data_IF_012934479371
#
_entry.id   IF_012934479371
#
_cell.length_a   1.000
_cell.length_b   1.000
_cell.length_c   1.000
_cell.angle_alpha   90.00
_cell.angle_beta   90.00
_cell.angle_gamma   90.00
#
_symmetry.space_group_name_H-M   'P 1'
#
loop_
_entity.id
_entity.type
_entity.pdbx_description
1 polymer ?
#
# COMPACT_ATOMS: atom_id res chain seq x y z
N UNK A 1 -7.40 -0.39 19.43
CA UNK A 1 -6.57 -0.90 18.33
C UNK A 1 -5.50 0.15 17.34
N UNK A 2 -4.76 0.09 17.16
CA UNK A 2 -4.09 1.62 16.73
C UNK A 2 -4.55 1.64 15.18
N UNK A 3 -4.76 2.61 14.93
CA UNK A 3 -4.67 3.10 13.30
C UNK A 3 -3.39 3.75 12.42
N UNK A 4 -3.04 2.61 11.51
CA UNK A 4 -1.88 3.12 11.17
C UNK A 4 -1.61 3.91 10.01
N UNK A 5 -2.82 3.90 9.37
CA UNK A 5 -3.10 4.66 8.14
C UNK A 5 -4.87 4.83 7.78
N UNK A 6 -5.09 5.76 6.65
CA UNK A 6 -6.23 5.70 6.33
C UNK A 6 -5.88 5.73 4.12
N UNK A 7 -6.76 5.25 3.65
CA UNK A 7 -6.50 4.97 1.79
C UNK A 7 -7.94 4.99 1.43
N UNK A 8 -7.82 5.65 0.14
CA UNK A 8 -9.18 5.49 -0.71
C UNK A 8 -8.61 5.03 -1.72
N UNK A 9 -9.75 3.82 -1.75
CA UNK A 9 -9.30 3.43 -3.56
C UNK A 9 -9.66 4.47 -5.02
N UNK A 10 -8.44 3.81 -5.67
CA UNK A 10 -8.51 4.62 -6.97
C UNK A 10 -8.36 3.92 -8.61
N UNK A 11 -8.63 4.05 -9.26
CA UNK A 11 -8.50 3.15 -10.87
C UNK A 11 -7.56 2.07 -10.51
N UNK A 12 -6.22 2.71 -10.87
CA UNK A 12 -5.28 1.62 -10.33
C UNK A 12 -4.58 1.48 -8.81
N UNK A 13 -5.25 1.17 -8.05
CA UNK A 13 -4.82 1.45 -6.43
C UNK A 13 -5.51 1.95 -5.74
N UNK A 14 -4.74 2.15 -4.43
CA UNK A 14 -5.18 2.94 -3.43
C UNK A 14 -3.93 4.09 -2.68
N UNK A 15 -4.45 5.20 -2.62
CA UNK A 15 -3.94 6.23 -2.33
C UNK A 15 -4.33 6.60 -1.02
N UNK A 16 -3.23 6.79 0.26
CA UNK A 16 -2.94 7.25 1.60
C UNK A 16 -1.67 7.89 2.12
N UNK A 17 -2.14 7.78 3.51
CA UNK A 17 -1.30 8.11 4.57
C UNK A 17 -0.64 6.58 5.21
N UNK A 18 0.87 6.34 5.57
CA UNK A 18 1.11 4.98 6.19
C UNK A 18 1.95 6.10 7.11
N UNK A 19 1.15 6.30 9.14
CA UNK A 19 2.04 6.82 9.59
C UNK A 19 1.74 6.18 11.30
N UNK A 20 3.00 5.44 11.13
CA UNK A 20 3.86 4.77 12.66
C UNK A 20 4.48 6.15 13.66
N UNK A 21 5.03 5.06 14.46
CA UNK A 21 5.70 6.05 15.39
C UNK A 21 7.15 6.87 14.83
N UNK A 22 7.70 6.04 13.87
CA UNK A 22 8.73 6.23 13.14
C UNK A 22 8.51 7.03 11.67
N UNK A 23 7.42 6.53 11.06
CA UNK A 23 7.41 6.92 9.52
C UNK A 23 5.79 7.85 9.25
N UNK A 24 6.08 8.74 8.71
CA UNK A 24 4.89 9.27 8.30
C UNK A 24 4.95 10.10 7.08
N UNK A 25 4.25 8.85 5.69
CA UNK A 25 4.58 9.35 4.29
C UNK A 25 3.07 8.99 3.64
N UNK A 26 3.50 9.72 2.47
CA UNK A 26 1.80 9.33 1.42
C UNK A 26 2.90 8.49 0.90
N UNK A 27 1.64 7.48 0.47
CA UNK A 27 2.28 5.91 -0.62
C UNK A 27 0.67 5.98 -1.04
N UNK A 28 1.28 5.05 -2.25
CA UNK A 28 0.05 4.65 -3.58
C UNK A 28 0.34 2.89 -3.43
N UNK A 29 -0.60 2.06 -2.78
CA UNK A 29 -0.42 0.56 -3.44
C UNK A 29 -0.60 1.06 -4.43
N UNK A 30 0.28 -0.32 -5.45
CA UNK A 30 -0.03 -0.68 -6.91
C UNK A 30 0.08 -1.92 -7.16
N UNK A 31 -1.14 -3.09 -7.80
CA UNK A 31 -1.07 -3.88 -7.85
C UNK A 31 0.10 -4.42 -8.23
N UNK A 32 0.41 -5.70 -7.34
CA UNK A 32 1.98 -6.14 -7.80
C UNK A 32 1.32 -7.01 -9.41
N UNK A 33 2.73 -7.46 -10.26
CA UNK A 33 2.74 -7.92 -10.94
C UNK A 33 2.95 -9.95 -10.64
N UNK A 34 2.39 -10.45 -10.19
CA UNK A 34 2.62 -11.44 -9.96
C UNK A 34 3.39 -12.68 -10.18
N UNK A 35 3.58 -12.89 -11.65
CA UNK A 35 4.06 -13.78 -12.31
C UNK A 35 3.47 -14.52 -11.99
N UNK A 36 5.05 -15.78 -12.20
CA UNK A 36 4.30 -17.35 -11.58
C UNK A 36 4.82 -17.40 -10.19
N UNK A 37 5.16 -16.57 -9.56
CA UNK A 37 5.33 -16.37 -7.83
C UNK A 37 4.11 -16.76 -6.86
N UNK A 38 4.02 -17.96 -6.80
CA UNK A 38 2.61 -18.35 -5.84
C UNK A 38 2.83 -17.79 -4.47
N UNK A 39 3.82 -17.21 -3.98
CA UNK A 39 3.80 -16.58 -2.52
C UNK A 39 4.23 -14.74 -2.66
N UNK A 40 4.04 -14.20 -3.85
CA UNK A 40 3.68 -12.61 -4.22
C UNK A 40 2.72 -11.98 -3.50
N UNK A 41 2.81 -11.03 -2.78
CA UNK A 41 1.96 -10.20 -2.12
C UNK A 41 1.44 -9.51 -3.57
N UNK A 42 -0.10 -9.21 -3.06
CA UNK A 42 -1.19 -8.52 -4.35
C UNK A 42 -1.11 -7.57 -4.71
N UNK A 43 -0.10 -6.65 -3.58
CA UNK A 43 -0.05 -5.10 -4.02
C UNK A 43 2.24 -4.47 -3.47
N UNK A 44 2.27 -3.59 -4.22
CA UNK A 44 3.35 -2.88 -3.58
C UNK A 44 2.77 -1.60 -3.14
N UNK A 45 4.13 -0.87 -2.70
CA UNK A 45 3.89 0.12 -1.85
C UNK A 45 5.02 1.25 -3.18
N UNK A 46 4.03 2.23 -3.76
CA UNK A 46 5.00 3.34 -4.46
C UNK A 46 5.26 4.45 -3.38
N UNK A 47 6.01 5.63 -3.24
CA UNK A 47 5.99 6.40 -2.84
C UNK A 47 5.83 7.82 -3.68
#
# INVERSE_FOLDING_TARGET
MANIGTFTAEKDGFTGQLRTLTLNVKVKLIPNDKGDTENAPDFRLQA
#
